data_IF_965540962176
#
_entry.id   IF_965540962176
#
_cell.length_a   1.000
_cell.length_b   1.000
_cell.length_c   1.000
_cell.angle_alpha   90.00
_cell.angle_beta   90.00
_cell.angle_gamma   90.00
#
_symmetry.space_group_name_H-M   'P 1'
#
loop_
_entity.id
_entity.type
_entity.pdbx_description
1 polymer ?
#
# COMPACT_ATOMS: atom_id res chain seq x y z
N UNK A 1 -21.88 -33.64 -27.17
CA UNK A 1 -21.32 -34.46 -26.73
C UNK A 1 -20.74 -33.87 -25.18
N UNK A 2 -21.76 -33.47 -24.47
CA UNK A 2 -21.51 -32.65 -23.15
C UNK A 2 -20.48 -33.82 -22.31
N UNK A 3 -19.00 -33.74 -21.81
CA UNK A 3 -18.54 -34.17 -20.94
C UNK A 3 -18.97 -33.39 -19.33
N UNK A 4 -19.66 -34.32 -18.87
CA UNK A 4 -19.84 -33.78 -17.10
C UNK A 4 -18.35 -33.48 -16.60
N UNK A 5 -18.11 -32.55 -16.52
CA UNK A 5 -17.58 -31.93 -15.40
C UNK A 5 -17.50 -31.98 -14.25
N UNK A 6 -18.63 -32.73 -13.23
CA UNK A 6 -18.83 -32.77 -11.91
C UNK A 6 -18.57 -33.55 -10.89
N UNK A 7 -17.75 -34.60 -11.67
CA UNK A 7 -16.92 -35.61 -11.02
C UNK A 7 -16.10 -35.92 -10.76
N UNK A 8 -15.07 -35.03 -10.42
CA UNK A 8 -13.05 -35.30 -9.54
C UNK A 8 -13.35 -34.53 -8.59
N UNK A 9 -14.46 -33.17 -8.03
CA UNK A 9 -14.07 -32.32 -7.00
C UNK A 9 -14.50 -32.78 -5.69
N UNK A 10 -14.75 -34.62 -5.46
CA UNK A 10 -15.71 -35.10 -4.28
C UNK A 10 -14.51 -35.56 -3.99
N UNK A 11 -12.92 -35.69 -3.72
CA UNK A 11 -11.76 -36.77 -3.44
C UNK A 11 -11.15 -36.17 -3.14
N UNK A 12 -10.44 -34.79 -3.10
CA UNK A 12 -9.78 -34.22 -1.60
C UNK A 12 -10.42 -32.77 -1.26
N UNK A 13 -10.44 -33.12 0.04
CA UNK A 13 -10.94 -31.64 0.87
C UNK A 13 -10.48 -30.78 -0.03
N UNK A 14 -11.11 -30.05 -0.19
CA UNK A 14 -10.77 -28.87 -0.86
C UNK A 14 -10.77 -27.80 0.40
N UNK A 15 -9.71 -27.59 1.36
CA UNK A 15 -9.45 -26.49 2.18
C UNK A 15 -9.72 -25.23 1.13
N UNK A 16 -10.71 -24.82 1.32
CA UNK A 16 -10.77 -23.22 0.83
C UNK A 16 -9.76 -22.41 1.15
N UNK A 17 -9.05 -22.07 0.20
CA UNK A 17 -7.70 -21.07 0.92
C UNK A 17 -8.57 -20.10 1.56
N UNK A 18 -7.85 -19.95 2.83
CA UNK A 18 -8.26 -18.79 3.72
C UNK A 18 -8.43 -17.39 3.39
N UNK A 19 -9.72 -16.99 2.89
CA UNK A 19 -9.72 -15.73 2.25
C UNK A 19 -9.14 -14.60 3.29
N UNK A 20 -7.85 -14.40 2.47
CA UNK A 20 -7.18 -13.51 3.03
C UNK A 20 -7.55 -12.19 3.49
N UNK A 21 -8.20 -11.36 4.79
CA UNK A 21 -8.92 -10.10 5.05
C UNK A 21 -7.58 -9.73 4.32
N UNK A 22 -8.60 -8.43 3.83
CA UNK A 22 -7.88 -7.20 3.45
C UNK A 22 -7.49 -6.05 4.29
N UNK A 23 -6.13 -5.65 4.51
CA UNK A 23 -5.98 -4.89 5.27
C UNK A 23 -6.16 -3.59 5.44
N UNK A 24 -6.16 -2.91 6.30
CA UNK A 24 -6.46 -1.32 6.96
C UNK A 24 -5.49 -0.60 6.89
N UNK A 25 -4.93 0.57 5.87
CA UNK A 25 -4.17 1.60 6.27
C UNK A 25 -4.81 2.97 6.30
N UNK A 26 -4.69 3.38 7.52
CA UNK A 26 -4.78 4.83 7.53
C UNK A 26 -3.86 5.47 7.92
N UNK A 27 -3.34 6.63 6.80
CA UNK A 27 -2.44 7.34 6.36
C UNK A 27 -3.12 9.23 6.46
N UNK A 28 -1.08 9.30 7.17
CA UNK A 28 -1.77 10.92 7.60
C UNK A 28 -2.03 10.87 8.68
N UNK A 29 -1.85 10.45 9.79
CA UNK A 29 -1.63 10.64 11.59
C UNK A 29 -1.10 11.89 11.74
N UNK A 30 -1.69 12.36 12.81
CA UNK A 30 -0.99 13.52 13.06
C UNK A 30 -1.65 13.58 14.74
N UNK A 31 -2.01 13.61 15.13
CA UNK A 31 -2.22 13.50 16.89
C UNK A 31 -2.88 12.18 17.84
N UNK A 32 -2.91 12.41 19.11
CA UNK A 32 -3.48 11.37 19.38
C UNK A 32 -4.29 11.27 19.73
N UNK A 33 -4.90 11.67 19.61
CA UNK A 33 -7.07 11.62 19.55
C UNK A 33 -7.18 10.87 18.36
N UNK A 34 -6.05 10.55 17.40
CA UNK A 34 -6.65 10.03 15.97
C UNK A 34 -6.09 8.38 16.34
N UNK A 35 -4.58 8.61 17.13
CA UNK A 35 -4.12 7.16 17.66
C UNK A 35 -5.38 6.19 18.42
N UNK A 36 -5.71 7.07 19.28
CA UNK A 36 -6.62 6.34 20.16
C UNK A 36 -8.14 5.43 19.20
N UNK A 37 -8.84 6.65 17.67
CA UNK A 37 -9.55 5.83 17.11
C UNK A 37 -8.89 5.12 16.53
N UNK A 38 -8.07 4.80 16.11
CA UNK A 38 -7.38 3.68 15.45
C UNK A 38 -7.29 2.39 16.67
N UNK A 39 -6.74 2.97 17.56
CA UNK A 39 -6.69 1.90 19.02
C UNK A 39 -7.96 1.01 19.15
N UNK A 40 -9.47 1.16 18.91
CA UNK A 40 -10.39 0.86 18.92
C UNK A 40 -11.12 0.39 17.75
N UNK A 41 -10.01 -0.07 16.19
CA UNK A 41 -10.61 -0.15 14.94
C UNK A 41 -9.90 -1.55 14.33
N UNK A 42 -10.28 -1.87 13.82
CA UNK A 42 -9.28 -3.65 12.88
C UNK A 42 -8.12 -2.99 11.95
N UNK A 43 -7.20 -1.47 12.23
CA UNK A 43 -6.45 -1.29 11.53
C UNK A 43 -5.34 -1.66 11.42
N UNK A 44 -4.81 -2.18 10.19
CA UNK A 44 -3.08 -3.14 10.01
C UNK A 44 -2.37 -1.93 10.21
N UNK A 45 -2.19 -0.36 9.96
CA UNK A 45 -1.65 0.17 9.71
C UNK A 45 -1.37 1.76 10.04
N UNK A 46 -1.02 2.62 10.23
CA UNK A 46 -0.61 3.92 10.81
C UNK A 46 -0.03 4.68 9.98
N UNK A 47 0.14 5.35 8.93
CA UNK A 47 0.78 6.24 8.20
C UNK A 47 1.29 7.79 8.90
N UNK A 48 2.54 7.97 9.22
CA UNK A 48 3.08 9.54 9.42
C UNK A 48 3.65 10.21 8.56
N UNK A 49 3.32 11.41 7.77
CA UNK A 49 4.14 12.11 6.45
C UNK A 49 5.70 12.55 7.40
N UNK A 50 6.42 12.51 6.98
CA UNK A 50 7.47 12.81 7.19
C UNK A 50 7.75 13.86 6.16
N UNK A 51 7.02 14.73 5.07
CA UNK A 51 7.19 15.62 4.11
C UNK A 51 6.73 16.78 4.81
N UNK A 52 7.55 17.69 4.71
CA UNK A 52 7.86 19.01 5.23
C UNK A 52 6.16 19.66 4.57
N UNK A 53 6.43 19.81 3.16
CA UNK A 53 5.30 20.02 2.44
C UNK A 53 4.40 19.98 2.41
N UNK A 54 3.99 18.92 3.17
CA UNK A 54 2.56 17.92 3.28
C UNK A 54 1.72 18.93 4.45
N UNK A 55 0.70 18.93 4.55
CA UNK A 55 -0.25 19.73 5.50
C UNK A 55 -0.23 18.48 6.40
N UNK A 56 -0.43 17.27 5.74
CA UNK A 56 -0.49 16.04 7.36
C UNK A 56 1.33 15.86 7.84
N UNK A 57 2.20 16.65 7.78
CA UNK A 57 3.30 16.51 7.94
C UNK A 57 3.29 16.91 9.45
N UNK A 58 4.50 15.18 10.04
CA UNK A 58 4.53 15.10 11.90
C UNK A 58 5.99 14.99 11.61
N UNK A 59 6.83 16.41 12.60
CA UNK A 59 8.14 16.26 12.46
C UNK A 59 8.23 14.96 13.52
N UNK A 60 10.00 14.03 12.80
CA UNK A 60 9.73 12.77 13.47
C UNK A 60 10.52 13.17 14.77
N UNK A 61 10.78 13.82 15.27
CA UNK A 61 10.83 13.85 17.07
C UNK A 61 9.85 13.97 17.61
N UNK A 62 8.64 13.99 17.27
CA UNK A 62 7.17 14.21 17.86
C UNK A 62 6.45 12.57 17.37
N UNK A 63 7.59 11.67 16.72
CA UNK A 63 6.53 10.39 16.77
C UNK A 63 6.57 9.32 17.61
N UNK A 64 7.46 9.54 18.58
CA UNK A 64 7.53 8.92 19.75
C UNK A 64 6.80 9.33 20.58
N UNK A 65 6.04 10.12 21.09
CA UNK A 65 4.90 10.69 21.63
C UNK A 65 3.80 9.85 20.98
N UNK A 66 3.51 10.18 19.80
CA UNK A 66 2.56 9.00 19.37
C UNK A 66 2.31 7.50 19.33
N UNK A 67 3.45 6.82 19.45
CA UNK A 67 4.12 5.50 19.43
C UNK A 67 3.81 4.52 21.01
N UNK A 68 3.74 5.71 21.39
CA UNK A 68 3.71 5.28 22.51
C UNK A 68 2.05 4.36 22.99
N UNK A 69 1.44 5.09 22.65
CA UNK A 69 -0.26 5.45 22.57
C UNK A 69 -0.82 4.59 21.71
N UNK A 70 -0.03 3.51 20.50
CA UNK A 70 -0.48 2.93 19.44
C UNK A 70 -0.35 1.85 20.18
N UNK A 71 -1.28 0.86 20.23
CA UNK A 71 -1.52 -0.42 19.46
C UNK A 71 -0.47 -1.36 18.73
N UNK A 72 0.32 -2.32 19.29
CA UNK A 72 1.24 -2.82 19.05
C UNK A 72 1.18 -3.81 17.95
N UNK A 73 -0.10 -4.31 17.86
CA UNK A 73 -0.31 -4.83 16.25
C UNK A 73 -0.55 -3.89 15.23
N UNK A 74 -0.69 -2.56 15.39
CA UNK A 74 -0.81 -1.81 14.35
C UNK A 74 0.89 -1.00 13.82
N UNK A 75 0.90 -1.54 13.00
CA UNK A 75 2.39 -1.33 12.12
C UNK A 75 2.52 0.30 11.86
N UNK A 76 3.48 1.42 11.92
CA UNK A 76 4.09 2.21 11.87
C UNK A 76 4.86 2.32 10.45
N UNK A 77 4.35 2.80 9.80
CA UNK A 77 4.77 3.78 8.27
C UNK A 77 5.02 4.78 7.85
N UNK A 78 6.26 4.65 7.95
CA UNK A 78 7.47 6.64 7.64
C UNK A 78 6.66 6.62 6.24
N UNK A 79 5.75 7.52 6.09
CA UNK A 79 5.64 8.01 4.14
C UNK A 79 6.33 9.18 4.40
N UNK A 80 7.39 9.02 3.14
CA UNK A 80 8.38 10.01 2.34
C UNK A 80 8.27 10.37 0.99
N UNK A 81 8.80 11.04 0.58
CA UNK A 81 8.95 11.78 -0.58
C UNK A 81 10.32 11.66 -0.62
N UNK A 82 11.21 11.18 -2.07
CA UNK A 82 12.47 11.35 -2.58
C UNK A 82 13.68 10.95 -1.60
N UNK A 83 12.86 9.89 0.03
CA UNK A 83 14.31 10.50 1.02
C UNK A 83 15.74 10.01 0.63
N UNK A 84 16.59 10.88 1.41
CA UNK A 84 17.81 10.73 1.30
C UNK A 84 18.31 9.96 2.55
N UNK A 85 19.37 9.13 2.53
CA UNK A 85 20.08 7.56 3.35
C UNK A 85 19.59 8.55 4.95
N UNK A 86 20.28 9.53 5.09
CA UNK A 86 20.33 10.43 6.67
C UNK A 86 18.78 9.96 7.00
N UNK A 87 17.47 10.33 6.51
CA UNK A 87 16.46 10.47 7.00
C UNK A 87 15.74 9.01 7.18
N UNK A 88 16.29 8.02 6.27
CA UNK A 88 15.99 6.59 6.24
C UNK A 88 16.63 6.38 7.59
N UNK A 89 18.11 6.41 8.04
CA UNK A 89 18.29 6.19 9.18
C UNK A 89 17.53 6.50 10.28
N UNK A 90 17.49 7.78 10.53
CA UNK A 90 16.35 8.71 11.45
C UNK A 90 14.92 7.91 11.45
N UNK A 91 14.78 7.06 10.77
CA UNK A 91 12.97 6.74 10.30
C UNK A 91 13.57 5.20 11.47
N UNK A 92 14.40 4.67 10.64
CA UNK A 92 14.46 3.47 11.87
C UNK A 92 15.37 3.89 12.85
N UNK A 93 15.90 4.20 13.52
CA UNK A 93 16.17 5.28 14.84
C UNK A 93 14.95 5.12 15.45
N UNK A 94 13.74 6.14 15.24
CA UNK A 94 12.36 6.39 16.15
C UNK A 94 11.70 5.55 15.84
N UNK A 95 12.08 4.06 15.80
CA UNK A 95 11.16 3.02 15.58
C UNK A 95 10.26 2.61 14.92
N UNK A 96 10.22 2.89 13.21
CA UNK A 96 9.20 3.02 11.86
C UNK A 96 9.53 1.33 11.78
N UNK A 97 8.32 0.34 11.59
CA UNK A 97 8.21 -0.76 10.88
C UNK A 97 8.60 -0.86 9.55
N UNK A 98 8.07 0.73 8.79
CA UNK A 98 7.90 0.31 7.29
C UNK A 98 8.22 1.42 6.92
N UNK A 99 9.06 1.59 5.69
CA UNK A 99 9.35 2.83 4.99
C UNK A 99 8.85 3.14 3.16
N UNK A 100 7.98 3.61 3.45
CA UNK A 100 6.60 4.11 2.44
C UNK A 100 7.37 5.12 1.85
N UNK A 101 7.65 5.26 0.47
CA UNK A 101 8.62 6.02 -0.40
C UNK A 101 7.87 6.65 -2.03
N UNK A 102 7.17 8.05 -1.55
CA UNK A 102 6.38 8.69 -3.32
C UNK A 102 7.85 9.02 -3.95
N UNK A 103 7.84 9.20 -5.06
CA UNK A 103 9.04 9.87 -5.91
C UNK A 103 9.92 8.62 -6.18
N UNK A 104 11.43 9.29 -6.14
CA UNK A 104 12.56 8.64 -6.10
C UNK A 104 12.68 7.63 -4.97
N UNK A 105 13.61 6.36 -5.41
CA UNK A 105 14.01 5.26 -4.80
C UNK A 105 14.73 4.99 -5.29
N UNK A 106 15.94 5.41 -4.90
CA UNK A 106 17.74 5.08 -5.10
C UNK A 106 18.23 3.93 -4.48
N UNK A 107 18.92 3.02 -4.79
CA UNK A 107 19.45 2.05 -4.30
C UNK A 107 20.41 2.41 -3.28
N UNK A 108 20.69 3.89 -3.38
CA UNK A 108 21.72 4.06 -1.40
C UNK A 108 20.29 3.48 -0.17
N UNK A 109 19.33 4.70 -0.82
CA UNK A 109 18.15 4.57 0.11
C UNK A 109 17.91 2.75 0.39
N UNK A 110 17.41 2.10 -1.22
CA UNK A 110 17.41 0.44 -0.73
C UNK A 110 18.48 0.04 0.12
N UNK A 111 19.52 0.13 -0.21
CA UNK A 111 20.89 -0.29 0.39
C UNK A 111 20.72 -0.13 2.31
N UNK A 112 20.35 1.20 2.51
CA UNK A 112 20.38 1.66 3.74
C UNK A 112 19.00 1.30 4.57
N UNK A 113 18.49 0.80 4.10
CA UNK A 113 16.93 0.71 4.68
C UNK A 113 16.97 -0.84 5.04
N UNK A 114 16.98 -1.05 6.62
CA UNK A 114 16.85 -2.53 6.82
C UNK A 114 15.83 -3.08 7.77
N UNK A 115 14.42 -2.17 7.21
CA UNK A 115 13.33 -2.25 7.45
C UNK A 115 12.66 -2.51 5.97
N UNK A 116 11.51 -3.22 6.13
CA UNK A 116 10.28 -3.52 4.87
C UNK A 116 10.01 -2.03 4.15
N UNK A 117 10.37 -2.05 2.94
CA UNK A 117 10.28 -0.51 2.22
C UNK A 117 9.06 -0.88 1.48
N UNK A 118 8.18 0.11 0.97
CA UNK A 118 6.88 0.14 0.11
C UNK A 118 7.04 1.09 -1.30
N UNK A 119 6.62 0.48 -2.00
CA UNK A 119 7.03 1.96 -3.83
C UNK A 119 5.74 2.23 -3.39
N UNK A 120 5.77 3.66 -3.48
CA UNK A 120 4.67 4.19 -4.23
C UNK A 120 4.62 4.66 -5.72
N UNK A 121 3.61 3.85 -6.55
CA UNK A 121 3.59 4.27 -8.10
C UNK A 121 2.44 4.96 -8.25
N UNK A 122 2.57 5.99 -9.70
CA UNK A 122 1.02 6.59 -10.21
C UNK A 122 0.92 5.85 -11.37
N UNK A 123 -0.55 5.13 -11.12
CA UNK A 123 -1.24 4.33 -12.39
C UNK A 123 -1.57 5.53 -13.20
N UNK A 124 -1.41 6.65 -13.21
CA UNK A 124 -2.01 7.32 -14.17
C UNK A 124 -1.06 7.38 -15.20
N UNK A 125 0.58 7.14 -15.23
CA UNK A 125 2.01 7.30 -15.82
C UNK A 125 1.63 6.07 -16.64
N UNK A 126 2.03 6.91 -17.96
CA UNK A 126 1.81 5.65 -18.69
C UNK A 126 2.94 4.57 -18.79
N UNK A 127 2.14 3.70 -19.08
CA UNK A 127 3.16 2.46 -19.62
C UNK A 127 4.03 1.87 -17.97
N UNK A 128 3.26 2.39 -16.44
CA UNK A 128 3.65 1.81 -15.84
C UNK A 128 3.64 0.53 -15.26
N UNK A 129 2.57 -0.06 -15.87
CA UNK A 129 2.50 -1.68 -15.45
C UNK A 129 3.89 -2.43 -16.67
N UNK A 130 4.32 -1.55 -17.91
CA UNK A 130 4.96 -2.22 -18.55
C UNK A 130 6.41 -2.01 -18.01
N UNK A 131 6.78 -1.07 -17.39
CA UNK A 131 7.76 -0.68 -16.90
C UNK A 131 8.05 -1.16 -15.48
N UNK A 132 7.15 -1.53 -14.58
CA UNK A 132 6.89 -2.54 -13.61
C UNK A 132 7.42 -4.08 -13.90
N UNK A 133 6.66 -4.58 -14.98
CA UNK A 133 6.59 -5.61 -15.81
C UNK A 133 7.67 -5.90 -16.01
N UNK A 134 8.68 -5.25 -17.15
CA UNK A 134 10.19 -5.22 -17.33
C UNK A 134 11.09 -4.96 -16.33
N UNK A 135 10.60 -4.45 -15.41
CA UNK A 135 12.18 -4.54 -14.26
C UNK A 135 12.07 -5.81 -13.51
N UNK A 136 10.72 -6.53 -13.05
CA UNK A 136 10.66 -7.80 -12.38
C UNK A 136 11.00 -8.83 -13.79
N UNK A 137 10.46 -9.24 -14.79
CA UNK A 137 10.58 -10.12 -15.51
C UNK A 137 12.18 -9.96 -15.77
N UNK A 138 13.20 -8.69 -16.33
CA UNK A 138 13.99 -8.54 -16.20
C UNK A 138 15.18 -9.36 -14.99
N UNK A 139 14.80 -9.41 -14.16
CA UNK A 139 15.26 -9.74 -13.00
C UNK A 139 14.93 -11.19 -13.00
N UNK A 140 13.76 -11.90 -13.83
CA UNK A 140 13.50 -13.25 -13.61
C UNK A 140 14.98 -13.88 -14.42
N UNK A 141 14.31 -13.42 -15.73
CA UNK A 141 15.08 -13.86 -16.89
C UNK A 141 16.60 -13.37 -16.83
N UNK A 142 17.62 -12.89 -16.03
CA UNK A 142 19.18 -12.68 -16.12
C UNK A 142 19.39 -13.89 -14.94
N UNK A 143 18.63 -14.61 -14.58
CA UNK A 143 19.11 -16.11 -13.29
C UNK A 143 20.10 -16.25 -13.85
N UNK A 144 20.59 -16.47 -15.29
CA UNK A 144 21.57 -17.58 -15.87
C UNK A 144 23.18 -16.93 -15.81
N UNK A 145 23.33 -15.41 -14.94
CA UNK A 145 24.36 -14.92 -15.02
C UNK A 145 25.09 -14.40 -12.76
N UNK A 146 26.17 -15.43 -12.57
CA UNK A 146 25.97 -15.37 -10.97
C UNK A 146 26.40 -13.73 -11.05
N UNK A 147 27.04 -13.15 -11.39
CA UNK A 147 28.08 -11.88 -11.23
C UNK A 147 27.31 -10.34 -11.40
N UNK A 148 26.44 -10.22 -12.48
CA UNK A 148 25.92 -9.11 -12.60
C UNK A 148 24.30 -8.99 -12.02
N UNK A 149 24.03 -10.40 -11.01
CA UNK A 149 22.64 -10.59 -10.28
C UNK A 149 22.67 -10.00 -9.24
N UNK A 150 24.14 -10.36 -8.03
CA UNK A 150 24.03 -9.68 -6.97
C UNK A 150 23.88 -8.38 -7.02
N UNK A 151 24.54 -7.10 -7.64
CA UNK A 151 24.12 -6.25 -7.55
C UNK A 151 22.76 -5.55 -7.98
N UNK A 152 22.20 -5.82 -8.94
CA UNK A 152 20.66 -5.64 -9.48
C UNK A 152 19.48 -5.86 -8.60
N UNK A 153 19.72 -7.18 -8.05
CA UNK A 153 18.86 -7.54 -6.59
C UNK A 153 19.57 -6.71 -5.53
N UNK A 154 20.34 -6.17 -5.03
CA UNK A 154 20.34 -5.89 -3.63
C UNK A 154 19.41 -4.58 -3.48
N UNK A 155 18.52 -5.06 -2.34
CA UNK A 155 17.95 -4.05 -2.09
C UNK A 155 16.64 -4.17 -2.66
N UNK A 156 16.12 -4.80 -3.73
CA UNK A 156 15.17 -5.17 -4.17
C UNK A 156 14.34 -6.12 -3.59
N UNK A 157 14.63 -7.38 -2.80
CA UNK A 157 14.23 -7.46 -2.24
C UNK A 157 13.37 -7.39 -0.68
N UNK A 158 13.96 -5.86 -0.44
CA UNK A 158 13.17 -5.25 0.43
C UNK A 158 11.86 -4.13 0.21
N UNK A 159 11.53 -4.51 -1.09
CA UNK A 159 10.24 -4.02 -1.63
C UNK A 159 9.40 -5.00 -1.51
N UNK A 160 8.71 -4.65 -0.24
CA UNK A 160 7.85 -5.87 0.30
C UNK A 160 6.24 -5.61 -0.43
N UNK A 161 5.86 -4.18 -0.77
CA UNK A 161 4.92 -3.80 -1.12
C UNK A 161 4.67 -2.71 -2.26
N UNK A 162 4.32 -3.02 -3.46
CA UNK A 162 3.35 -1.64 -4.30
C UNK A 162 2.63 -1.05 -3.70
N UNK A 163 2.36 0.27 -4.11
CA UNK A 163 1.08 1.28 -3.40
C UNK A 163 0.51 1.77 -4.77
N UNK A 164 -0.08 1.73 -5.07
CA UNK A 164 -0.82 2.64 -6.55
C UNK A 164 -1.63 3.38 -6.34
N UNK A 165 -0.88 4.74 -6.46
CA UNK A 165 -2.21 5.79 -5.78
C UNK A 165 -2.93 6.71 -7.20
N UNK A 166 -3.35 7.57 -6.97
CA UNK A 166 -4.20 8.87 -8.01
C UNK A 166 -2.91 10.00 -8.40
N UNK A 167 -3.21 9.83 -9.81
CA UNK A 167 -1.98 11.01 -10.64
C UNK A 167 -2.10 12.53 -9.31
N UNK A 168 -2.75 12.85 -8.72
CA UNK A 168 -2.54 13.83 -7.75
C UNK A 168 -2.20 13.40 -5.94
N UNK A 169 -1.32 13.66 -5.96
CA UNK A 169 -1.28 13.18 -4.60
C UNK A 169 -2.01 13.49 -3.58
N UNK A 170 -2.83 13.02 -2.54
CA UNK A 170 -3.88 13.69 -1.63
C UNK A 170 -5.16 14.29 -2.16
N UNK A 171 -5.20 14.39 -3.35
CA UNK A 171 -6.27 15.42 -4.34
C UNK A 171 -7.91 14.23 -4.09
N UNK A 172 -7.44 13.25 -3.41
CA UNK A 172 -9.47 12.69 -3.20
C UNK A 172 -10.04 12.20 -4.29
N UNK A 173 -9.56 12.60 -5.35
CA UNK A 173 -10.33 12.05 -6.67
C UNK A 173 -9.61 10.58 -6.84
N UNK A 174 -10.66 9.64 -7.46
CA UNK A 174 -10.01 8.24 -7.72
C UNK A 174 -9.88 8.82 -9.29
N UNK A 175 -8.81 7.79 -9.68
CA UNK A 175 -8.91 7.66 -11.20
C UNK A 175 -10.07 6.49 -12.33
N UNK A 176 -10.11 6.97 -13.43
CA UNK A 176 -11.32 5.91 -13.68
C UNK A 176 -11.05 4.96 -13.79
N UNK A 177 -11.64 4.22 -12.54
CA UNK A 177 -11.65 2.73 -12.31
C UNK A 177 -12.53 2.13 -14.06
N UNK A 178 -13.40 2.57 -14.53
CA UNK A 178 -14.61 1.50 -14.98
C UNK A 178 -13.76 2.13 -16.59
N UNK A 179 -12.64 2.91 -17.04
CA UNK A 179 -11.97 3.10 -18.24
C UNK A 179 -10.98 2.21 -18.38
N UNK A 180 -10.44 2.01 -16.89
CA UNK A 180 -9.13 1.36 -16.89
C UNK A 180 -9.70 -0.30 -16.69
N UNK A 181 -10.93 -0.51 -16.62
CA UNK A 181 -11.02 -2.18 -16.79
C UNK A 181 -11.61 -2.73 -18.10
N UNK A 182 -11.53 -1.72 -19.09
CA UNK A 182 -11.63 -1.99 -20.41
C UNK A 182 -11.27 -2.21 -21.34
N UNK A 183 -10.68 -3.34 -22.17
CA UNK A 183 -9.81 -3.83 -23.06
C UNK A 183 -8.66 -3.90 -22.53
N UNK A 184 -7.36 -3.40 -22.88
CA UNK A 184 -5.80 -4.31 -22.59
C UNK A 184 -5.91 -4.00 -21.37
N UNK A 185 -6.15 -2.69 -20.60
CA UNK A 185 -6.09 -1.96 -18.83
C UNK A 185 -6.34 -3.37 -18.16
N UNK A 186 -7.38 -4.28 -18.31
CA UNK A 186 -7.81 -5.50 -17.54
C UNK A 186 -6.35 -6.37 -17.49
N UNK A 187 -6.10 -6.90 -19.12
CA UNK A 187 -5.24 -7.99 -19.61
C UNK A 187 -3.41 -7.08 -18.76
N UNK A 188 -3.36 -6.23 -18.70
CA UNK A 188 -2.35 -5.57 -18.08
C UNK A 188 -2.31 -5.53 -16.73
N UNK A 189 -3.28 -4.90 -16.11
CA UNK A 189 -3.18 -5.26 -14.63
C UNK A 189 -3.21 -7.10 -14.00
N UNK A 190 -3.99 -7.55 -14.98
CA UNK A 190 -3.98 -9.12 -14.41
C UNK A 190 -2.47 -9.54 -14.81
N UNK A 191 -1.78 -9.08 -15.19
CA UNK A 191 -0.26 -9.82 -15.63
C UNK A 191 0.20 -8.97 -14.60
N UNK A 192 0.10 -7.73 -14.31
CA UNK A 192 1.13 -7.10 -13.08
C UNK A 192 0.72 -7.52 -11.90
N UNK A 193 -0.21 -7.90 -11.65
CA UNK A 193 -0.64 -8.71 -10.35
C UNK A 193 -0.23 -10.07 -10.25
N UNK A 194 0.45 -11.11 -11.17
CA UNK A 194 0.76 -12.46 -11.29
C UNK A 194 2.09 -11.89 -10.94
N UNK A 195 2.85 -11.16 -11.22
CA UNK A 195 4.47 -10.24 -11.16
C UNK A 195 4.05 -9.99 -9.75
N UNK A 196 3.54 -9.35 -9.20
CA UNK A 196 3.38 -9.36 -7.85
C UNK A 196 3.45 -10.60 -6.99
N UNK A 197 2.63 -11.31 -7.35
CA UNK A 197 2.47 -12.73 -6.49
C UNK A 197 3.95 -13.36 -6.63
N UNK A 198 4.61 -13.60 -7.96
CA UNK A 198 5.65 -14.80 -7.95
C UNK A 198 6.72 -13.54 -7.20
N UNK A 199 6.27 -12.38 -7.02
CA UNK A 199 7.96 -11.69 -6.18
C UNK A 199 7.44 -11.55 -4.66
N UNK A 200 6.15 -12.18 -3.89
CA UNK A 200 5.41 -12.05 -3.11
C UNK A 200 5.40 -10.50 -2.68
N UNK A 201 4.64 -9.66 -3.18
CA UNK A 201 5.30 -8.33 -3.06
C UNK A 201 3.90 -8.03 -3.45
N UNK A 202 2.77 -7.18 -1.73
CA UNK A 202 1.58 -7.55 -1.62
C UNK A 202 1.06 -5.65 -2.43
N UNK A 203 0.06 -5.66 -2.84
CA UNK A 203 -0.57 -4.60 -3.52
C UNK A 203 -1.49 -3.61 -2.33
N UNK A 204 -1.23 -2.67 -2.87
CA UNK A 204 -1.95 -1.38 -1.62
C UNK A 204 -2.44 -0.73 -2.76
N UNK A 205 -3.67 -0.62 -2.46
CA UNK A 205 -4.65 0.69 -3.21
C UNK A 205 -4.84 1.27 -2.67
N UNK A 206 -4.33 2.57 -3.61
CA UNK A 206 -4.52 3.88 -2.91
C UNK A 206 -4.91 5.10 -3.01
N UNK A 207 -5.38 5.94 -3.21
CA UNK A 207 -5.74 7.36 -4.13
C UNK A 207 -7.23 7.52 -4.16
N UNK A 208 -7.64 8.54 -3.38
CA UNK A 208 -8.94 8.88 -3.39
C UNK A 208 -9.82 8.10 -2.80
N UNK A 209 -9.11 6.90 -2.12
CA UNK A 209 -10.50 6.10 -1.20
C UNK A 209 -11.37 6.21 -0.10
N UNK A 210 -12.62 6.33 -0.02
CA UNK A 210 -13.23 6.87 1.04
C UNK A 210 -14.26 5.86 1.50
N UNK A 211 -15.26 5.93 2.26
CA UNK A 211 -16.48 4.98 2.80
C UNK A 211 -17.09 4.52 1.90
N UNK A 212 -17.43 5.28 0.79
CA UNK A 212 -18.39 4.97 -0.43
C UNK A 212 -18.10 4.17 -1.29
N UNK A 213 -17.04 4.33 -1.84
CA UNK A 213 -15.85 3.46 -2.75
C UNK A 213 -15.18 2.25 -2.76
N UNK A 214 -14.65 2.57 -1.64
CA UNK A 214 -13.74 1.36 -1.14
C UNK A 214 -14.14 -0.29 -1.09
N UNK A 215 -15.56 -0.41 -0.94
CA UNK A 215 -16.04 -2.08 -1.47
C UNK A 215 -16.12 -1.91 -3.10
N UNK A 216 -16.65 -0.96 -3.95
CA UNK A 216 -16.32 -1.17 -4.74
C UNK A 216 -14.64 -1.40 -5.58
N UNK A 217 -13.49 -0.49 -4.72
CA UNK A 217 -12.37 -0.94 -5.37
C UNK A 217 -11.99 -2.54 -4.93
N UNK A 218 -12.07 -2.53 -3.49
CA UNK A 218 -12.19 -4.02 -3.34
C UNK A 218 -12.27 -5.13 -4.37
N UNK A 219 -13.58 -4.92 -4.99
CA UNK A 219 -14.07 -6.04 -5.70
C UNK A 219 -13.07 -5.94 -7.04
N UNK A 220 -12.98 -4.60 -7.52
CA UNK A 220 -12.42 -4.46 -8.80
C UNK A 220 -11.21 -5.10 -8.82
N UNK A 221 -10.40 -4.32 -8.00
CA UNK A 221 -8.51 -4.91 -8.02
C UNK A 221 -7.96 -5.88 -6.78
N UNK A 222 -9.01 -6.02 -5.97
CA UNK A 222 -8.79 -7.32 -5.01
C UNK A 222 -7.38 -7.15 -4.44
N UNK A 223 -7.08 -6.22 -3.71
CA UNK A 223 -5.70 -5.84 -3.17
C UNK A 223 -5.63 -6.67 -2.10
N UNK A 224 -4.13 -6.88 -1.56
CA UNK A 224 -3.93 -7.36 -0.34
C UNK A 224 -4.38 -6.03 0.63
N UNK A 225 -4.04 -4.76 0.55
CA UNK A 225 -3.98 -3.14 1.64
C UNK A 225 -4.80 -2.59 1.01
N UNK A 226 -5.58 -2.15 1.48
CA UNK A 226 -6.21 -0.37 1.11
C UNK A 226 -6.26 0.55 2.06
N UNK A 227 -5.22 1.66 1.45
CA UNK A 227 -4.60 3.02 2.14
C UNK A 227 -5.76 4.06 1.84
N UNK A 228 -6.32 4.69 3.24
CA UNK A 228 -7.17 5.89 2.87
C UNK A 228 -6.02 7.18 3.77
N UNK A 229 -6.34 8.04 3.06
CA UNK A 229 -5.89 9.70 3.94
C UNK A 229 -6.86 10.57 4.09
N UNK A 230 -7.44 11.40 2.84
CA UNK A 230 -8.20 12.00 2.88
C UNK A 230 -9.72 11.89 2.75
N UNK A 231 -9.50 10.93 2.66
CA UNK A 231 -11.56 10.05 2.41
C UNK A 231 -11.83 9.81 3.97
N UNK A 232 -10.94 10.10 4.81
CA UNK A 232 -11.47 9.71 5.93
C UNK A 232 -10.86 11.26 6.86
N UNK A 233 -10.84 12.44 6.28
CA UNK A 233 -10.33 13.54 6.70
C UNK A 233 -12.34 13.96 7.06
N UNK A 234 -11.67 15.50 8.29
CA UNK A 234 -12.63 16.50 8.79
C UNK A 234 -13.27 17.45 7.17
N UNK A 235 -14.43 17.47 7.01
CA UNK A 235 -14.69 18.44 6.03
C UNK A 235 -14.07 19.62 5.71
N UNK A 236 -13.26 20.03 5.05
CA UNK A 236 -12.67 21.22 5.07
C UNK A 236 -13.43 22.47 5.60
N UNK A 237 -13.30 23.04 6.28
CA UNK A 237 -13.45 24.50 7.57
C UNK A 237 -13.89 23.89 8.59
N UNK A 238 -13.92 22.27 8.92
CA UNK A 238 -14.76 22.01 10.68
C UNK A 238 -13.66 21.64 11.53
N UNK A 239 -12.58 21.62 10.61
CA UNK A 239 -11.17 22.01 11.37
C UNK A 239 -10.42 20.82 10.92
N UNK A 240 -8.52 20.48 11.45
CA UNK A 240 -7.68 19.59 10.66
C UNK A 240 -7.86 18.08 11.13
N UNK A 241 -7.27 17.70 10.22
CA UNK A 241 -6.77 15.89 10.74
C UNK A 241 -8.36 14.80 10.17
N UNK A 242 -7.79 13.92 10.83
CA UNK A 242 -9.22 12.93 10.53
C UNK A 242 -10.46 12.78 11.17
N UNK A 243 -11.48 12.18 10.63
CA UNK A 243 -12.57 12.40 11.37
C UNK A 243 -13.07 10.52 11.66
N UNK A 244 -13.34 10.52 13.18
CA UNK A 244 -13.19 9.65 13.37
C UNK A 244 -14.87 8.60 12.88
N UNK A 245 -15.87 9.32 12.58
CA UNK A 245 -16.69 8.48 12.19
C UNK A 245 -16.64 7.85 10.80
N UNK A 246 -15.77 8.84 10.02
CA UNK A 246 -15.32 8.23 8.52
C UNK A 246 -13.99 7.33 8.62
N UNK A 247 -13.58 7.39 9.61
CA UNK A 247 -12.58 5.99 9.64
C UNK A 247 -13.84 4.67 10.38
N UNK A 248 -14.30 4.69 10.82
CA UNK A 248 -15.20 3.84 11.31
C UNK A 248 -16.01 3.70 10.26
N UNK A 249 -17.02 3.97 9.31
CA UNK A 249 -17.04 3.87 8.24
C UNK A 249 -16.92 3.17 7.15
N UNK A 250 -15.39 3.61 6.88
CA UNK A 250 -14.13 2.61 6.20
C UNK A 250 -14.29 1.52 6.33
N UNK A 251 -13.87 1.61 7.75
CA UNK A 251 -13.45 0.20 8.22
C UNK A 251 -14.53 -1.09 8.49
N UNK A 252 -15.91 -0.54 8.48
CA UNK A 252 -16.97 -1.31 8.56
C UNK A 252 -16.74 -1.40 6.88
N UNK A 253 -16.66 -0.83 6.00
CA UNK A 253 -17.27 -1.22 4.77
C UNK A 253 -16.18 -2.08 4.04
N UNK A 254 -15.00 -2.17 4.33
CA UNK A 254 -13.95 -2.92 4.13
C UNK A 254 -14.13 -4.41 4.71
N UNK A 255 -14.51 -4.50 5.80
CA UNK A 255 -15.19 -5.64 6.73
C UNK A 255 -15.91 -6.11 6.46
N UNK A 256 -17.30 -5.76 5.40
CA UNK A 256 -18.68 -6.18 4.93
C UNK A 256 -18.16 -6.39 3.53
N UNK A 257 -17.00 -6.45 3.06
CA UNK A 257 -16.67 -7.50 1.34
C UNK A 257 -15.95 -8.62 1.70
N UNK A 258 -15.54 -9.13 3.13
CA UNK A 258 -15.16 -10.03 3.38
C UNK A 258 -15.82 -11.03 3.38
#
# INVERSE_FOLDING_TARGET
MEIKISCILEKRGCVMPEQKSVQIKICGITGKEEIRWLNEEDVSYAGFVLYEKSSRYVPIRKVSELFEELNENIKKVAVTVSPDVKLVEQIMDAGFDILQVHGSLTEEVLTAAEIPVWQAVNMTDEGIFEKIAREYTNLSLNRKSPFTQEKKLMGKEKITALLMDAKEFGSGKTFGWDAFLQGEGEEKFRYFRQILKAWNIQFVLAGGLNPDNVSRGIHIFAPDIVDVSSGVEKEPGTGNGKDKEKIQKFVQKVQSVI
#
